data_IF_637019654471
#
_entry.id   IF_637019654471
#
_cell.length_a   1.000
_cell.length_b   1.000
_cell.length_c   1.000
_cell.angle_alpha   90.00
_cell.angle_beta   90.00
_cell.angle_gamma   90.00
#
_symmetry.space_group_name_H-M   'P 1'
#
loop_
_entity.id
_entity.type
_entity.pdbx_description
1 polymer ?
#
# COMPACT_ATOMS: atom_id res chain seq x y z
N UNK A 1 -7.79 -19.26 -2.21
CA UNK A 1 -6.69 -18.79 -2.88
C UNK A 1 -5.46 -18.39 -2.39
N UNK A 2 -4.54 -18.42 -3.23
CA UNK A 2 -3.32 -17.82 -3.21
C UNK A 2 -2.74 -16.73 -4.30
N UNK A 3 -2.53 -15.63 -3.41
CA UNK A 3 -2.16 -14.32 -3.95
C UNK A 3 -0.33 -14.36 -3.66
N UNK A 4 0.37 -14.23 -4.82
CA UNK A 4 1.60 -13.20 -4.79
C UNK A 4 1.40 -11.89 -5.45
N UNK A 5 1.49 -11.22 -4.41
CA UNK A 5 1.88 -9.72 -4.27
C UNK A 5 3.43 -8.95 -4.49
N UNK A 6 3.49 -8.62 -5.33
CA UNK A 6 4.90 -8.09 -5.51
C UNK A 6 4.84 -6.44 -5.32
N UNK A 7 6.29 -5.58 -5.42
CA UNK A 7 5.99 -4.59 -5.78
C UNK A 7 6.39 -3.43 -4.65
N UNK A 8 6.34 -1.91 -4.79
CA UNK A 8 6.72 -1.47 -3.69
C UNK A 8 5.70 -0.46 -3.43
N UNK A 9 4.54 -0.20 -3.72
CA UNK A 9 3.13 0.20 -3.28
C UNK A 9 2.49 -0.68 -1.99
N UNK A 10 2.90 -0.11 -1.04
CA UNK A 10 1.70 -0.48 -0.13
C UNK A 10 0.61 -0.33 0.15
N UNK A 11 0.41 0.40 -0.18
CA UNK A 11 -1.19 1.28 -0.03
C UNK A 11 -1.88 0.61 -0.99
N UNK A 12 -1.35 0.19 -2.37
CA UNK A 12 -2.28 -0.29 -3.30
C UNK A 12 -2.31 -1.77 -2.65
N UNK A 13 -1.03 -2.42 -2.29
CA UNK A 13 -1.56 -4.15 -1.51
C UNK A 13 -2.43 -4.24 -0.90
N UNK A 14 -2.33 -3.07 0.21
CA UNK A 14 -3.64 -3.28 1.25
C UNK A 14 -4.74 -2.76 1.06
N UNK A 15 -5.20 -2.28 0.22
CA UNK A 15 -6.63 -1.88 -0.64
C UNK A 15 -7.00 -3.41 -1.19
N UNK A 16 -5.59 -3.73 -1.90
CA UNK A 16 -5.79 -4.70 -3.06
C UNK A 16 -6.65 -6.03 -2.03
N UNK A 17 -5.95 -6.48 -0.43
CA UNK A 17 -6.15 -7.49 0.37
C UNK A 17 -7.83 -7.05 0.94
N UNK A 18 -7.70 -5.69 1.30
CA UNK A 18 -9.02 -5.15 2.00
C UNK A 18 -10.16 -5.59 1.52
N UNK A 19 -10.13 -5.22 -0.62
CA UNK A 19 -11.15 -5.72 -1.42
C UNK A 19 -11.68 -6.96 -1.21
N UNK A 20 -10.66 -8.24 -0.69
CA UNK A 20 -11.19 -9.49 -0.79
C UNK A 20 -11.27 -10.14 0.59
N UNK A 21 -10.58 -9.59 1.76
CA UNK A 21 -11.06 -10.01 3.01
C UNK A 21 -11.04 -9.07 4.22
N UNK A 22 -12.12 -9.35 4.94
CA UNK A 22 -12.39 -8.40 6.07
C UNK A 22 -11.47 -8.81 6.95
N UNK A 23 -10.79 -8.61 6.88
CA UNK A 23 -9.39 -8.96 8.16
C UNK A 23 -8.37 -10.29 7.68
N UNK A 24 -7.71 -10.51 8.64
CA UNK A 24 -6.74 -11.76 8.51
C UNK A 24 -5.46 -11.71 9.10
N UNK A 25 -5.17 -13.05 9.44
CA UNK A 25 -4.22 -13.27 9.72
C UNK A 25 -2.77 -12.76 9.43
N UNK A 26 -2.17 -11.81 10.37
CA UNK A 26 -0.53 -11.46 9.85
C UNK A 26 0.64 -12.18 10.29
N UNK A 27 1.49 -12.47 9.58
CA UNK A 27 2.26 -13.16 10.29
C UNK A 27 3.79 -11.81 9.16
N UNK A 28 4.42 -11.32 10.17
CA UNK A 28 5.76 -10.40 9.87
C UNK A 28 7.18 -11.04 10.17
N UNK A 29 8.07 -10.55 9.01
CA UNK A 29 9.30 -11.44 9.02
C UNK A 29 9.71 -11.72 10.46
N UNK A 30 8.99 -10.39 11.29
CA UNK A 30 10.09 -10.65 12.91
C UNK A 30 9.42 -11.20 13.86
N UNK A 31 8.57 -11.76 13.50
CA UNK A 31 7.88 -12.96 14.10
C UNK A 31 8.77 -13.95 14.56
N UNK A 32 8.33 -14.70 15.50
CA UNK A 32 9.24 -16.00 15.90
C UNK A 32 8.08 -17.10 15.18
N UNK A 33 8.46 -18.39 15.37
CA UNK A 33 7.87 -19.67 14.88
C UNK A 33 6.92 -19.21 14.01
N UNK A 34 7.21 -18.74 12.78
CA UNK A 34 6.28 -18.31 11.71
C UNK A 34 5.59 -19.26 11.06
N UNK A 35 6.40 -20.44 10.69
CA UNK A 35 5.59 -21.55 10.27
C UNK A 35 4.68 -22.39 11.38
N UNK A 36 4.85 -22.05 12.44
CA UNK A 36 3.90 -22.62 13.19
C UNK A 36 2.85 -22.16 13.34
N UNK A 37 2.90 -20.55 13.29
CA UNK A 37 1.62 -19.72 13.34
C UNK A 37 0.97 -19.84 11.90
N UNK A 38 1.51 -20.54 11.29
CA UNK A 38 1.05 -20.20 9.75
C UNK A 38 0.31 -21.39 9.70
N UNK A 39 0.60 -22.53 10.40
CA UNK A 39 -0.13 -23.99 10.46
C UNK A 39 -1.09 -24.08 10.95
N UNK A 40 -1.39 -23.20 12.57
CA UNK A 40 -2.19 -22.69 13.10
C UNK A 40 -3.56 -22.10 12.41
N UNK A 41 -2.93 -21.09 11.50
CA UNK A 41 -3.93 -20.25 11.03
C UNK A 41 -4.88 -20.93 10.18
N UNK A 42 -4.00 -22.13 8.91
CA UNK A 42 -4.54 -22.38 8.34
C UNK A 42 -5.67 -23.82 8.76
N UNK A 43 -5.65 -24.13 9.88
CA UNK A 43 -5.85 -25.52 10.18
C UNK A 43 -7.45 -24.95 11.10
N UNK A 44 -7.26 -23.67 11.54
CA UNK A 44 -8.22 -23.29 12.75
C UNK A 44 -9.66 -22.63 11.72
N UNK A 45 -10.38 -23.41 11.83
CA UNK A 45 -11.27 -22.90 11.30
C UNK A 45 -12.28 -22.29 12.26
N UNK A 46 -12.34 -20.81 12.30
CA UNK A 46 -13.47 -20.21 13.19
C UNK A 46 -14.80 -20.56 13.21
N UNK A 47 -15.70 -19.69 13.83
CA UNK A 47 -16.92 -19.56 13.89
C UNK A 47 -17.64 -19.07 12.64
N UNK A 48 -16.54 -18.37 12.14
CA UNK A 48 -17.16 -17.03 10.75
C UNK A 48 -16.29 -17.80 9.43
N UNK A 49 -16.15 -19.08 9.59
CA UNK A 49 -15.01 -19.90 8.86
C UNK A 49 -13.66 -19.84 8.49
N UNK A 50 -12.53 -20.46 7.78
CA UNK A 50 -11.64 -20.04 7.40
C UNK A 50 -10.85 -18.21 7.30
N UNK A 51 -10.15 -18.05 8.29
CA UNK A 51 -9.71 -16.47 8.48
C UNK A 51 -8.16 -16.32 7.30
N UNK A 52 -8.49 -15.71 6.60
CA UNK A 52 -7.19 -15.47 5.79
C UNK A 52 -5.61 -15.10 6.01
N UNK A 53 -4.66 -15.58 5.58
CA UNK A 53 -3.85 -15.20 6.18
C UNK A 53 -2.40 -14.45 5.13
N UNK A 54 -2.42 -13.04 5.78
CA UNK A 54 -1.18 -12.14 5.19
C UNK A 54 0.30 -12.34 5.47
N UNK A 55 0.69 -13.31 4.81
CA UNK A 55 2.77 -13.22 5.09
C UNK A 55 3.50 -12.12 4.15
N UNK A 56 3.76 -11.48 5.03
CA UNK A 56 4.65 -10.30 4.95
C UNK A 56 6.21 -10.09 4.68
N UNK A 57 6.86 -9.26 3.72
CA UNK A 57 8.09 -9.68 3.29
C UNK A 57 8.57 -10.86 3.05
N UNK A 58 7.63 -12.05 2.47
CA UNK A 58 8.02 -13.34 2.40
C UNK A 58 9.14 -13.38 1.96
N UNK A 59 9.71 -12.91 0.98
CA UNK A 59 11.10 -12.83 0.36
C UNK A 59 12.59 -12.58 1.16
N UNK A 60 12.03 -12.17 2.36
CA UNK A 60 12.96 -11.78 2.95
C UNK A 60 13.33 -12.57 4.56
N UNK A 61 12.02 -13.88 3.98
CA UNK A 61 12.56 -14.61 5.33
C UNK A 61 13.78 -15.72 5.11
N UNK A 62 13.73 -16.63 6.38
CA UNK A 62 15.00 -17.74 6.33
C UNK A 62 14.29 -18.68 5.15
N UNK A 63 15.25 -19.49 4.74
CA UNK A 63 15.33 -20.27 3.53
C UNK A 63 14.24 -21.28 4.48
N UNK A 64 14.75 -21.62 5.58
CA UNK A 64 14.14 -23.07 6.18
C UNK A 64 12.68 -22.60 6.37
N UNK A 65 12.11 -21.28 7.20
CA UNK A 65 10.99 -20.97 7.37
C UNK A 65 9.87 -21.26 5.48
N UNK A 66 10.88 -20.00 4.90
CA UNK A 66 9.77 -20.49 3.23
C UNK A 66 9.89 -21.36 2.55
N UNK A 67 10.67 -22.67 2.82
CA UNK A 67 10.19 -24.02 2.57
C UNK A 67 9.14 -24.63 3.38
N UNK A 68 8.97 -24.38 4.33
CA UNK A 68 8.37 -24.55 5.75
C UNK A 68 6.84 -24.18 5.17
N UNK A 69 6.54 -23.16 5.06
CA UNK A 69 5.42 -22.67 4.64
C UNK A 69 5.02 -22.97 3.34
N UNK A 70 6.03 -22.99 2.64
CA UNK A 70 5.36 -23.76 0.87
C UNK A 70 5.21 -24.81 0.97
N UNK A 71 6.23 -26.05 1.57
CA UNK A 71 5.20 -27.31 1.79
C UNK A 71 4.02 -27.73 2.49
N UNK A 72 3.49 -26.47 3.51
CA UNK A 72 2.14 -26.37 3.62
C UNK A 72 1.06 -25.48 2.44
N UNK A 73 1.73 -24.81 2.04
CA UNK A 73 0.69 -24.33 0.77
C UNK A 73 0.32 -25.14 -0.40
N UNK A 74 1.37 -25.75 -0.50
CA UNK A 74 0.88 -27.21 -1.64
C UNK A 74 -0.10 -28.08 -1.55
N UNK A 75 -0.56 -27.82 -0.04
CA UNK A 75 -1.27 -28.92 0.59
C UNK A 75 -2.96 -28.27 1.11
N UNK A 76 -2.90 -26.82 1.11
CA UNK A 76 -4.00 -26.27 1.27
C UNK A 76 -5.42 -26.51 0.39
N UNK A 77 -6.34 -26.48 0.60
CA UNK A 77 -7.19 -26.40 -0.47
C UNK A 77 -7.65 -25.26 -0.76
N UNK A 78 -8.38 -25.08 -1.26
CA UNK A 78 -9.45 -23.42 -1.79
C UNK A 78 -10.23 -23.04 -1.12
N UNK A 79 -10.26 -23.10 -0.16
CA UNK A 79 -10.75 -22.70 1.21
C UNK A 79 -10.05 -21.62 1.89
N UNK A 80 -9.00 -21.15 1.73
CA UNK A 80 -8.44 -20.36 2.53
C UNK A 80 -7.50 -19.40 1.85
N UNK A 81 -7.88 -17.99 1.80
CA UNK A 81 -7.00 -17.04 1.22
C UNK A 81 -5.51 -16.70 1.66
N UNK A 82 -4.77 -16.98 1.35
CA UNK A 82 -3.19 -16.71 1.63
C UNK A 82 -2.37 -15.85 0.66
N UNK A 83 -2.17 -14.39 1.26
CA UNK A 83 -1.90 -13.39 0.49
C UNK A 83 -0.15 -12.92 0.80
N UNK A 84 0.49 -13.34 -0.29
CA UNK A 84 1.98 -13.41 0.28
C UNK A 84 2.48 -12.22 -0.40
N UNK A 85 2.99 -11.36 0.74
CA UNK A 85 4.15 -10.07 0.08
C UNK A 85 5.48 -10.70 -0.40
N UNK A 86 5.52 -11.56 -1.41
CA UNK A 86 6.46 -11.71 -2.18
C UNK A 86 6.74 -12.87 -3.30
N UNK A 87 7.30 -13.92 -3.44
CA UNK A 87 7.32 -15.11 -4.68
C UNK A 87 7.36 -16.19 -3.78
N UNK A 88 6.72 -16.95 -4.63
CA UNK A 88 6.93 -18.80 -4.03
C UNK A 88 7.46 -19.53 -5.05
N UNK A 89 8.61 -20.42 -4.74
CA UNK A 89 10.16 -20.84 -5.26
C UNK A 89 8.85 -22.70 -5.71
N UNK A 90 7.49 -22.58 -5.61
CA UNK A 90 6.81 -24.07 -5.74
C UNK A 90 6.06 -23.49 -7.32
N UNK A 91 5.48 -24.94 -7.74
CA UNK A 91 4.48 -25.26 -8.68
C UNK A 91 3.24 -24.97 -8.24
N UNK A 92 2.38 -23.89 -7.94
CA UNK A 92 0.85 -24.02 -7.34
C UNK A 92 0.15 -23.19 -7.66
N UNK A 93 -0.89 -23.25 -8.59
CA UNK A 93 -2.12 -22.09 -8.78
C UNK A 93 -1.79 -20.82 -7.43
N UNK A 94 -1.36 -19.85 -8.21
CA UNK A 94 -1.41 -18.65 -7.64
C UNK A 94 -1.30 -17.63 -8.68
N UNK A 95 -2.64 -16.30 -8.34
CA UNK A 95 -2.58 -15.34 -8.92
C UNK A 95 -1.75 -14.26 -8.41
N UNK A 96 -0.76 -13.65 -9.60
CA UNK A 96 0.61 -12.84 -9.80
C UNK A 96 -0.29 -11.39 -9.81
N UNK A 97 0.06 -10.48 -8.28
CA UNK A 97 -0.12 -9.03 -8.75
C UNK A 97 1.10 -8.13 -8.40
N UNK A 98 1.48 -6.98 -8.93
CA UNK A 98 1.92 -5.96 -9.32
C UNK A 98 1.77 -4.92 -8.74
N UNK A 99 2.39 -4.76 -7.48
CA UNK A 99 1.88 -2.78 -7.53
C UNK A 99 3.50 -1.97 -7.27
N UNK A 100 3.44 -1.33 -8.18
CA UNK A 100 4.69 -0.04 -8.12
C UNK A 100 4.06 1.01 -8.62
N UNK A 101 5.32 1.33 -7.57
CA UNK A 101 4.87 3.57 -7.22
C UNK A 101 5.48 3.57 -8.76
N UNK A 102 5.21 4.80 -9.27
CA UNK A 102 5.76 5.73 -10.00
C UNK A 102 6.82 6.42 -9.85
N UNK A 103 8.17 6.42 -11.17
CA UNK A 103 9.42 6.85 -10.36
C UNK A 103 9.09 8.37 -10.05
N UNK A 104 10.13 8.63 -9.13
CA UNK A 104 10.09 9.91 -8.66
C UNK A 104 9.86 11.35 -9.22
N UNK A 105 10.33 11.03 -11.06
CA UNK A 105 10.61 12.09 -11.81
C UNK A 105 9.71 12.18 -13.00
N UNK A 106 8.23 10.77 -12.68
CA UNK A 106 6.93 10.76 -13.62
C UNK A 106 5.66 11.76 -12.94
N UNK A 107 5.96 12.61 -13.02
CA UNK A 107 4.70 13.54 -12.41
C UNK A 107 3.58 13.38 -13.34
N UNK A 108 3.13 13.21 -14.28
CA UNK A 108 1.52 12.67 -14.62
C UNK A 108 1.48 11.57 -14.02
N UNK A 109 2.52 10.38 -13.87
CA UNK A 109 2.20 8.88 -13.35
C UNK A 109 1.76 8.87 -11.69
N UNK A 110 2.36 10.04 -11.02
CA UNK A 110 2.22 10.46 -9.25
C UNK A 110 0.37 10.76 -9.72
N UNK A 111 0.20 11.56 -10.38
CA UNK A 111 -1.21 12.53 -10.42
C UNK A 111 -2.08 11.40 -10.65
N UNK A 112 -2.12 10.35 -11.51
CA UNK A 112 -2.81 9.42 -12.01
C UNK A 112 -2.82 8.04 -10.77
N UNK A 113 -1.49 8.07 -9.95
CA UNK A 113 -1.50 7.00 -8.45
C UNK A 113 -2.20 7.82 -7.66
N UNK A 114 -2.04 9.11 -7.21
CA UNK A 114 -2.63 9.68 -6.14
C UNK A 114 -4.71 9.60 -6.63
N UNK A 115 -5.02 10.09 -7.95
CA UNK A 115 -6.25 9.64 -8.06
C UNK A 115 -6.64 8.18 -7.92
N UNK A 116 -5.78 7.15 -8.07
CA UNK A 116 -6.56 6.01 -7.98
C UNK A 116 -6.26 5.64 -6.62
N UNK A 117 -5.53 6.36 -5.59
CA UNK A 117 -5.60 5.87 -4.17
C UNK A 117 -6.86 6.66 -4.29
N UNK A 118 -7.49 7.77 -4.35
CA UNK A 118 -8.45 8.30 -4.00
C UNK A 118 -9.83 8.03 -4.26
N UNK A 119 -9.63 7.35 -5.60
CA UNK A 119 -10.73 6.25 -6.34
C UNK A 119 -11.00 5.78 -4.81
N UNK A 120 -10.03 4.61 -4.48
CA UNK A 120 -9.70 3.45 -3.67
C UNK A 120 -10.51 4.03 -2.15
N UNK A 121 -10.28 5.28 -1.65
CA UNK A 121 -11.01 5.84 -0.36
C UNK A 121 -12.48 6.05 -0.83
N UNK A 122 -12.97 5.88 -1.78
CA UNK A 122 -14.40 6.57 -2.30
C UNK A 122 -14.82 8.03 -2.93
N UNK A 123 -13.65 8.47 -3.32
CA UNK A 123 -13.43 9.67 -3.70
C UNK A 123 -13.75 10.36 -5.17
N UNK A 124 -13.45 11.21 -5.54
CA UNK A 124 -12.87 11.60 -7.09
C UNK A 124 -12.34 12.93 -6.85
N UNK A 125 -10.97 13.49 -7.52
CA UNK A 125 -10.24 14.06 -7.32
C UNK A 125 -10.03 14.80 -8.76
N UNK A 126 -10.37 16.37 -9.28
CA UNK A 126 -9.76 16.86 -10.24
C UNK A 126 -8.49 16.58 -10.43
N UNK A 127 -7.46 16.52 -11.78
CA UNK A 127 -6.25 16.32 -11.77
C UNK A 127 -5.23 17.70 -10.85
N UNK A 128 -5.91 18.84 -10.98
CA UNK A 128 -5.34 19.97 -10.30
C UNK A 128 -5.24 19.80 -8.92
N UNK A 129 -6.26 19.05 -7.85
CA UNK A 129 -6.01 18.88 -6.67
C UNK A 129 -4.97 17.46 -6.36
N UNK A 130 -5.20 16.97 -7.61
CA UNK A 130 -3.92 16.15 -7.52
C UNK A 130 -2.90 16.24 -7.38
N UNK A 131 -2.71 16.81 -8.37
CA UNK A 131 -1.34 18.07 -8.13
C UNK A 131 -0.86 18.94 -7.09
N UNK A 132 -2.01 19.33 -6.78
CA UNK A 132 -1.77 20.21 -5.08
C UNK A 132 -1.21 19.63 -3.96
N UNK A 133 -2.00 18.55 -4.02
CA UNK A 133 -1.92 17.21 -2.95
C UNK A 133 -0.33 17.13 -3.03
N UNK A 134 0.48 16.66 -3.74
CA UNK A 134 1.37 16.59 -4.62
C UNK A 134 2.88 17.22 -4.21
N UNK A 135 2.45 18.47 -4.47
CA UNK A 135 3.08 19.58 -4.38
C UNK A 135 3.68 19.98 -2.52
N UNK A 136 2.09 18.94 -1.96
CA UNK A 136 2.15 19.61 -0.14
C UNK A 136 2.86 18.91 0.53
N UNK A 137 2.67 17.90 -0.08
CA UNK A 137 3.14 16.39 0.91
C UNK A 137 4.03 15.42 -0.14
N UNK A 138 4.44 16.04 -1.14
CA UNK A 138 5.07 15.48 -1.36
C UNK A 138 5.34 13.48 -2.24
N UNK A 139 5.79 12.45 -2.89
CA UNK A 139 5.75 11.66 -3.16
C UNK A 139 5.68 10.91 -2.68
N UNK A 140 5.06 10.65 -1.60
CA UNK A 140 5.49 9.74 -0.37
C UNK A 140 3.68 8.84 -0.31
N UNK A 141 3.59 8.04 -0.71
CA UNK A 141 2.41 6.98 -0.91
C UNK A 141 1.26 7.17 0.38
N UNK A 142 1.57 7.12 1.84
CA UNK A 142 1.12 6.80 2.96
C UNK A 142 0.51 8.22 3.37
N UNK A 143 1.63 9.42 2.91
CA UNK A 143 1.12 10.73 3.28
C UNK A 143 0.07 11.03 2.44
N UNK A 144 -0.03 10.92 1.20
CA UNK A 144 -0.90 11.11 0.21
C UNK A 144 -2.78 10.18 0.38
N UNK A 145 -2.22 8.82 1.08
CA UNK A 145 -3.53 8.44 1.60
C UNK A 145 -4.35 8.90 2.84
N UNK A 146 -3.64 9.30 3.83
CA UNK A 146 -4.01 10.09 5.33
C UNK A 146 -4.55 11.56 4.85
N UNK A 147 -3.37 12.22 3.60
CA UNK A 147 -4.49 13.52 3.50
C UNK A 147 -5.63 13.20 2.36
N UNK A 148 -6.21 12.22 2.14
CA UNK A 148 -7.46 11.71 1.40
C UNK A 148 -8.28 11.57 1.83
N UNK A 149 -7.91 10.99 3.38
CA UNK A 149 -8.76 10.40 4.21
C UNK A 149 -9.20 11.19 5.54
N UNK A 150 -8.02 12.62 5.34
CA UNK A 150 -9.06 13.75 5.97
C UNK A 150 -9.67 14.11 5.45
N UNK A 151 -9.10 15.13 3.78
CA UNK A 151 -10.32 15.10 2.98
C UNK A 151 -12.04 14.52 2.91
N UNK A 152 -11.68 12.87 2.98
CA UNK A 152 -12.96 12.26 2.67
C UNK A 152 -14.29 12.80 3.49
N UNK A 153 -13.91 13.03 4.83
CA UNK A 153 -14.50 13.62 6.11
C UNK A 153 -15.45 14.92 5.17
N UNK A 154 -14.95 15.63 4.49
CA UNK A 154 -15.39 16.98 4.35
C UNK A 154 -16.31 17.05 3.30
N UNK A 155 -15.57 16.11 1.87
CA UNK A 155 -16.27 16.02 0.48
C UNK A 155 -16.60 14.73 -0.30
N UNK A 156 -17.62 14.24 -1.00
CA UNK A 156 -16.72 13.12 -1.54
C UNK A 156 -15.80 14.09 -2.92
N UNK A 157 -16.38 15.11 -3.15
CA UNK A 157 -15.81 15.42 -5.00
C UNK A 157 -14.98 16.44 -3.97
N UNK A 158 -13.14 16.26 -4.19
CA UNK A 158 -12.38 17.44 -3.60
C UNK A 158 -11.18 18.47 -4.87
N UNK A 159 -11.94 19.05 -4.66
CA UNK A 159 -11.19 20.29 -5.53
C UNK A 159 -9.87 21.04 -4.92
N UNK A 160 -9.23 21.90 -6.04
CA UNK A 160 -7.88 22.20 -5.48
C UNK A 160 -8.09 23.57 -4.40
N UNK A 161 -9.01 23.71 -4.56
CA UNK A 161 -9.29 24.61 -3.28
C UNK A 161 -9.47 24.22 -1.96
N UNK A 162 -10.19 23.35 -2.05
CA UNK A 162 -10.53 22.09 -0.92
C UNK A 162 -9.33 21.79 -0.65
N UNK A 163 -8.03 21.23 -0.88
CA UNK A 163 -6.79 20.86 -0.59
C UNK A 163 -5.81 22.23 -0.43
N UNK A 164 -5.70 23.15 -0.83
CA UNK A 164 -5.27 24.23 -0.27
C UNK A 164 -5.64 24.71 0.67
N UNK A 165 -6.56 25.00 1.29
CA UNK A 165 -7.37 24.93 2.28
C UNK A 165 -7.26 24.26 3.74
N UNK A 166 -6.52 22.81 3.18
CA UNK A 166 -6.71 22.11 4.74
C UNK A 166 -6.09 21.32 4.37
N UNK A 167 -4.61 21.02 3.40
CA UNK A 167 -3.82 20.18 3.45
C UNK A 167 -2.44 21.18 3.78
N UNK A 168 -1.94 21.02 4.25
CA UNK A 168 -0.66 21.92 5.20
C UNK A 168 0.26 21.73 4.17
N UNK A 169 1.67 22.24 4.39
CA UNK A 169 2.94 21.71 3.67
C UNK A 169 4.13 20.83 4.49
N UNK A 170 3.53 20.09 3.96
CA UNK A 170 4.55 18.57 5.12
C UNK A 170 6.00 19.30 4.97
N UNK A 171 6.86 19.59 5.93
CA UNK A 171 7.83 20.49 6.51
C UNK A 171 9.09 19.76 5.68
N UNK A 172 8.66 18.57 5.05
CA UNK A 172 10.10 18.05 4.67
C UNK A 172 10.12 18.68 3.03
N UNK A 173 8.75 18.46 2.43
CA UNK A 173 8.76 19.02 1.24
C UNK A 173 9.15 20.51 1.13
N UNK A 174 8.48 21.22 1.95
CA UNK A 174 8.14 22.96 2.46
C UNK A 174 10.30 22.94 2.50
N UNK A 175 10.77 22.23 2.68
CA UNK A 175 12.15 22.37 2.70
C UNK A 175 12.95 22.11 1.66
N UNK A 176 12.29 21.04 0.70
CA UNK A 176 12.64 21.08 -0.33
C UNK A 176 12.65 21.85 -1.43
N UNK A 177 11.45 22.39 -1.39
CA UNK A 177 10.76 23.60 -2.16
C UNK A 177 11.82 24.80 -2.11
N UNK A 178 11.62 24.95 -0.53
CA UNK A 178 12.49 26.29 -0.42
C UNK A 178 13.94 26.13 -0.65
N UNK A 179 14.68 25.36 -0.31
CA UNK A 179 15.72 24.94 -0.67
C UNK A 179 15.98 25.11 -2.80
N UNK A 180 15.27 24.46 -3.43
CA UNK A 180 15.07 24.86 -4.71
C UNK A 180 14.84 26.50 -5.16
N UNK A 181 13.66 27.35 -4.26
CA UNK A 181 13.82 28.41 -4.50
C UNK A 181 15.34 29.11 -4.06
N UNK A 182 15.91 29.10 -3.13
CA UNK A 182 16.95 29.64 -3.05
C UNK A 182 18.18 29.02 -4.17
N UNK A 183 18.41 27.89 -4.47
CA UNK A 183 19.04 27.62 -5.45
C UNK A 183 18.75 28.40 -6.95
N UNK A 184 17.57 28.57 -7.34
CA UNK A 184 17.36 29.30 -8.36
C UNK A 184 17.13 31.01 -7.98
N UNK A 185 17.85 31.47 -7.01
CA UNK A 185 17.03 32.74 -6.97
C UNK A 185 16.03 33.26 -6.86
N UNK A 186 14.81 32.37 -6.15
CA UNK A 186 13.75 32.59 -6.77
C UNK A 186 13.21 33.93 -5.56
N UNK A 187 12.70 34.99 -5.62
CA UNK A 187 12.25 35.95 -4.24
C UNK A 187 11.36 35.37 -3.77
N UNK A 188 10.72 34.45 -4.35
CA UNK A 188 9.62 33.91 -3.22
C UNK A 188 9.62 32.96 -1.87
N UNK A 189 11.70 32.61 -1.80
CA UNK A 189 12.09 32.24 -0.75
C UNK A 189 12.12 33.23 0.52
N UNK A 190 12.21 34.35 0.37
CA UNK A 190 12.02 35.73 1.51
C UNK A 190 10.59 35.36 1.97
N UNK A 191 9.44 34.80 0.95
CA UNK A 191 8.14 35.68 1.62
C UNK A 191 7.26 34.32 2.72
#
# INVERSE_FOLDING_TARGET
MIYEITGDSEVLKDFFIRERATGFFHISEDMPDKNVKFRTAVSTVGMFGPKPVKLSKFDVWKKEERKAVEALISSLGEEIDVFIEGRLDIDVESEKHIFVLPKPWEDDKWQLHTMKIAKLTGKTISRAAAEAILSRVGKKEFRILRELEKLSVLSPEIDEKTVEKFIDFDIATEVEFLAVCFLSNDESFLS
#
